data_IF_019998921369
#
_entry.id   IF_019998921369
#
_cell.length_a   1.000
_cell.length_b   1.000
_cell.length_c   1.000
_cell.angle_alpha   90.00
_cell.angle_beta   90.00
_cell.angle_gamma   90.00
#
_symmetry.space_group_name_H-M   'P 1'
#
loop_
_entity.id
_entity.type
_entity.pdbx_description
1 polymer ?
#
# COMPACT_ATOMS: atom_id res chain seq x y z
N UNK A 1 17.78 -27.23 22.08
CA UNK A 1 17.29 -27.26 20.69
C UNK A 1 17.34 -25.66 20.54
N UNK A 2 17.63 -25.47 19.17
CA UNK A 2 18.34 -24.30 18.66
C UNK A 2 17.06 -23.58 18.41
N UNK A 3 16.58 -22.03 18.52
CA UNK A 3 16.08 -21.36 17.61
C UNK A 3 16.25 -20.87 16.18
N UNK A 4 15.22 -21.18 15.85
CA UNK A 4 14.88 -20.75 14.32
C UNK A 4 15.08 -19.37 14.34
N UNK A 5 15.84 -19.25 13.49
CA UNK A 5 16.86 -18.03 13.08
C UNK A 5 15.98 -17.40 11.95
N UNK A 6 15.56 -16.05 12.00
CA UNK A 6 14.73 -15.57 11.24
C UNK A 6 15.66 -14.53 9.91
N UNK A 7 14.92 -14.62 9.09
CA UNK A 7 15.88 -13.97 7.83
C UNK A 7 14.82 -13.61 6.80
N UNK A 8 15.48 -12.42 6.71
CA UNK A 8 14.57 -12.01 5.58
C UNK A 8 15.23 -10.83 4.34
N UNK A 9 14.84 -10.83 3.33
CA UNK A 9 15.69 -9.82 1.97
C UNK A 9 14.62 -9.16 1.70
N UNK A 10 14.86 -7.81 1.65
CA UNK A 10 14.39 -6.90 1.17
C UNK A 10 14.53 -7.64 -0.74
N UNK A 11 13.56 -7.37 -1.59
CA UNK A 11 13.73 -7.71 -2.86
C UNK A 11 14.66 -6.20 -3.34
N UNK A 12 15.51 -6.60 -4.61
CA UNK A 12 16.38 -5.02 -4.67
C UNK A 12 15.71 -5.00 -5.75
N UNK A 13 15.60 -3.78 -6.02
CA UNK A 13 15.14 -3.53 -7.58
C UNK A 13 13.54 -3.65 -7.06
N UNK A 14 12.88 -3.69 -6.15
CA UNK A 14 11.44 -3.90 -6.17
C UNK A 14 10.82 -3.06 -5.18
N UNK A 15 9.85 -3.12 -4.85
CA UNK A 15 8.62 -1.93 -4.13
C UNK A 15 9.58 -1.93 -2.56
N UNK A 16 9.81 -0.88 -2.46
CA UNK A 16 10.30 -0.23 -0.84
C UNK A 16 10.37 0.79 -0.84
N UNK A 17 9.18 1.34 -0.15
CA UNK A 17 8.27 2.43 0.07
C UNK A 17 8.69 3.08 1.76
N UNK A 18 8.85 4.08 2.52
CA UNK A 18 8.25 4.14 3.43
C UNK A 18 6.94 5.03 3.63
N UNK A 19 6.08 4.51 3.99
CA UNK A 19 5.05 5.11 4.15
C UNK A 19 5.18 6.34 5.60
N UNK A 20 5.78 6.40 6.54
CA UNK A 20 5.49 6.76 7.53
C UNK A 20 7.16 6.42 8.64
N UNK A 21 7.25 7.67 8.85
CA UNK A 21 8.52 8.11 9.80
C UNK A 21 7.89 8.33 11.58
N UNK A 22 8.23 7.80 12.29
CA UNK A 22 8.36 8.70 13.92
C UNK A 22 9.26 7.82 14.64
N UNK A 23 10.12 8.77 15.17
CA UNK A 23 10.89 8.79 16.02
C UNK A 23 11.66 7.50 15.18
N UNK A 24 12.31 6.19 16.15
CA UNK A 24 12.91 5.24 15.54
C UNK A 24 11.88 3.90 14.92
N UNK A 25 10.62 4.57 14.95
CA UNK A 25 9.29 3.55 14.21
C UNK A 25 9.23 3.88 12.49
N UNK A 26 9.15 3.00 11.61
CA UNK A 26 9.21 3.41 10.23
C UNK A 26 7.92 2.47 9.87
N UNK A 27 6.76 2.48 9.13
CA UNK A 27 6.16 1.82 8.55
C UNK A 27 6.38 2.03 7.05
N UNK A 28 6.93 0.56 6.64
CA UNK A 28 6.89 0.56 5.25
C UNK A 28 6.25 -0.53 4.28
N UNK A 29 6.10 -0.08 3.14
CA UNK A 29 6.20 -1.22 1.73
C UNK A 29 6.95 -1.34 1.29
N UNK A 30 6.70 -3.16 1.48
CA UNK A 30 8.11 -3.41 0.55
C UNK A 30 7.98 -5.07 0.09
N UNK A 31 8.35 -5.31 -0.71
CA UNK A 31 8.15 -6.60 -0.93
C UNK A 31 9.74 -7.44 -0.35
N UNK A 32 9.11 -8.39 0.54
CA UNK A 32 9.84 -8.89 1.55
C UNK A 32 9.94 -10.68 1.44
N UNK A 33 11.33 -11.08 1.23
CA UNK A 33 11.51 -12.86 1.07
C UNK A 33 11.61 -13.13 2.88
N UNK A 34 10.98 -13.69 3.26
CA UNK A 34 10.86 -14.36 4.58
C UNK A 34 11.30 -15.90 4.48
N UNK A 35 12.58 -16.21 5.34
CA UNK A 35 12.98 -17.59 5.43
C UNK A 35 13.15 -18.03 4.22
N UNK A 36 13.96 -17.69 2.98
CA UNK A 36 13.99 -17.59 1.49
C UNK A 36 12.79 -18.10 0.97
N UNK A 37 11.51 -17.99 1.06
CA UNK A 37 10.18 -17.92 0.84
C UNK A 37 10.43 -16.83 -0.58
N UNK A 38 9.71 -16.94 -1.33
CA UNK A 38 9.15 -16.24 -2.45
C UNK A 38 8.59 -14.95 -1.99
N UNK A 39 9.09 -14.00 -2.39
CA UNK A 39 8.92 -12.21 -1.94
C UNK A 39 7.39 -11.96 -1.89
N UNK A 40 6.80 -11.42 -1.07
CA UNK A 40 5.49 -10.82 -1.19
C UNK A 40 5.59 -9.69 -0.55
N UNK A 41 4.69 -9.07 -1.43
CA UNK A 41 4.27 -7.14 -0.90
C UNK A 41 3.65 -7.38 0.45
N UNK A 42 4.50 -6.63 1.42
CA UNK A 42 3.74 -6.51 2.64
C UNK A 42 4.26 -4.95 2.98
N UNK A 43 3.04 -4.81 4.20
CA UNK A 43 3.18 -3.37 4.94
C UNK A 43 3.72 -3.54 6.40
N UNK A 44 4.88 -3.34 6.85
CA UNK A 44 5.28 -3.81 8.08
C UNK A 44 5.71 -2.74 9.01
N UNK A 45 5.82 -2.55 9.87
CA UNK A 45 6.41 -1.96 11.48
C UNK A 45 7.99 -1.83 11.29
N UNK A 46 8.96 -1.06 11.35
CA UNK A 46 10.22 -1.58 11.74
C UNK A 46 10.48 -0.75 12.83
N UNK A 47 11.60 -1.28 13.44
CA UNK A 47 12.46 -0.44 14.30
C UNK A 47 13.45 -0.25 13.96
N UNK A 48 14.01 1.06 14.34
CA UNK A 48 15.10 1.74 13.75
C UNK A 48 16.00 1.36 15.12
N UNK A 49 17.37 0.29 15.80
CA UNK A 49 18.15 0.67 16.35
C UNK A 49 19.15 1.51 16.06
N UNK A 50 20.41 1.76 17.33
CA UNK A 50 20.99 3.20 17.23
C UNK A 50 22.24 2.75 16.21
N UNK A 51 22.33 1.81 16.29
CA UNK A 51 23.59 1.42 15.22
C UNK A 51 22.79 1.40 13.41
N UNK A 52 21.56 1.84 13.71
CA UNK A 52 21.32 2.14 12.28
C UNK A 52 20.49 0.72 11.78
N UNK A 53 20.41 -0.61 12.13
CA UNK A 53 19.83 -1.18 11.63
C UNK A 53 18.22 -1.73 12.01
N UNK A 54 17.64 -2.51 10.94
CA UNK A 54 16.06 -2.91 10.42
C UNK A 54 16.03 -3.82 12.03
N UNK A 55 15.13 -3.76 12.52
CA UNK A 55 14.23 -4.89 13.28
C UNK A 55 12.82 -5.00 12.78
N UNK A 56 12.38 -6.14 12.24
CA UNK A 56 10.90 -5.80 11.93
C UNK A 56 9.81 -6.31 12.58
N UNK A 57 9.06 -5.63 13.02
CA UNK A 57 7.98 -5.81 14.20
C UNK A 57 6.28 -6.09 13.28
N UNK A 58 5.60 -6.04 13.44
CA UNK A 58 3.99 -6.66 13.01
C UNK A 58 3.95 -5.80 11.80
N UNK A 59 3.49 -6.64 10.73
CA UNK A 59 2.88 -6.58 9.42
C UNK A 59 1.65 -7.40 8.76
N UNK A 60 1.84 -6.76 8.05
CA UNK A 60 0.41 -7.32 7.13
C UNK A 60 1.08 -8.05 5.63
N UNK A 61 0.93 -9.00 5.11
CA UNK A 61 1.69 -9.44 4.24
C UNK A 61 0.08 -9.63 2.91
N UNK A 62 0.44 -8.79 1.94
CA UNK A 62 -0.80 -9.73 0.90
C UNK A 62 -0.63 -10.66 0.34
N UNK A 63 -1.57 -11.51 0.24
CA UNK A 63 -1.63 -12.60 0.05
C UNK A 63 -1.53 -12.86 -1.88
N UNK A 64 -2.59 -11.88 -2.32
CA UNK A 64 -3.11 -11.79 -3.61
C UNK A 64 -2.58 -10.14 -4.09
N UNK A 65 -2.47 -10.40 -5.72
CA UNK A 65 -2.26 -9.15 -6.24
C UNK A 65 -3.52 -8.10 -6.11
N UNK A 66 -4.99 -8.58 -5.69
CA UNK A 66 -5.75 -7.73 -5.76
C UNK A 66 -5.62 -7.32 -4.62
N UNK A 67 -5.28 -7.33 -3.14
CA UNK A 67 -5.07 -7.06 -1.93
C UNK A 67 -4.60 -5.62 -2.32
N UNK A 68 -3.01 -5.44 -2.45
CA UNK A 68 -2.98 -3.68 -2.70
C UNK A 68 -3.95 -2.92 -3.61
N UNK A 69 -4.48 -3.41 -4.25
CA UNK A 69 -5.48 -2.61 -5.45
C UNK A 69 -6.67 -2.45 -4.84
N UNK A 70 -7.26 -3.25 -4.07
CA UNK A 70 -8.23 -3.06 -2.96
C UNK A 70 -8.01 -2.25 -1.52
N UNK A 71 -7.03 -1.98 -1.35
CA UNK A 71 -6.38 -1.19 -0.32
C UNK A 71 -5.94 0.97 -1.14
N UNK A 72 -5.62 0.59 -2.14
CA UNK A 72 -5.45 1.53 -3.44
C UNK A 72 -7.30 2.39 -3.04
N UNK A 73 -8.37 1.19 -3.58
CA UNK A 73 -9.28 1.68 -3.31
C UNK A 73 -9.88 2.28 -2.52
N UNK A 74 -9.72 1.38 -1.51
CA UNK A 74 -10.33 1.95 -0.02
C UNK A 74 -9.85 2.93 0.83
N UNK A 75 -8.66 3.41 0.35
CA UNK A 75 -8.24 4.90 0.85
C UNK A 75 -8.57 6.34 0.34
N UNK A 76 -8.65 5.50 -1.19
CA UNK A 76 -9.26 6.76 -2.18
C UNK A 76 -10.33 7.09 -2.01
N UNK A 77 -11.18 6.34 -1.95
CA UNK A 77 -12.52 6.58 -1.68
C UNK A 77 -12.80 7.21 0.15
N UNK A 78 -12.23 7.04 0.84
CA UNK A 78 -12.26 7.99 2.02
C UNK A 78 -11.42 9.05 2.39
N UNK A 79 -10.83 9.35 0.99
CA UNK A 79 -10.75 10.68 1.01
C UNK A 79 -9.06 10.67 1.45
N UNK A 80 -8.31 9.58 1.35
CA UNK A 80 -7.23 9.77 1.23
C UNK A 80 -6.45 9.98 0.22
N UNK A 81 -5.13 11.00 0.08
CA UNK A 81 -3.90 10.57 -1.24
C UNK A 81 -4.37 11.96 -1.91
N UNK A 82 -3.12 12.69 -2.21
CA UNK A 82 -3.12 14.14 -2.94
C UNK A 82 -3.42 14.04 -4.35
N UNK A 83 -4.54 15.03 -4.41
CA UNK A 83 -4.92 14.71 -6.10
C UNK A 83 -4.09 14.98 -6.93
N UNK A 84 -2.98 16.24 -6.81
CA UNK A 84 -2.24 16.80 -7.98
C UNK A 84 -1.08 15.30 -7.79
N UNK A 85 -0.96 14.96 -6.68
CA UNK A 85 0.22 13.72 -7.12
C UNK A 85 -0.42 12.07 -7.50
N UNK A 86 -1.79 12.11 -7.31
CA UNK A 86 -2.69 10.77 -7.73
C UNK A 86 -2.17 11.13 -9.43
N UNK A 87 -2.63 12.58 -10.04
CA UNK A 87 -2.79 12.91 -11.19
C UNK A 87 -1.25 12.19 -11.88
N UNK A 88 -0.56 12.99 -11.37
CA UNK A 88 1.12 12.76 -11.99
C UNK A 88 1.22 11.45 -11.58
N UNK A 89 0.70 10.71 -10.84
CA UNK A 89 0.92 9.16 -10.76
C UNK A 89 0.64 8.62 -11.51
N UNK A 90 -0.53 8.85 -11.87
CA UNK A 90 -1.98 8.12 -13.53
C UNK A 90 -1.08 8.45 -14.83
N UNK A 91 -1.07 9.83 -14.99
CA UNK A 91 0.09 10.33 -15.56
C UNK A 91 1.39 9.67 -16.30
N UNK A 92 1.84 9.36 -15.33
CA UNK A 92 3.42 8.58 -15.71
C UNK A 92 2.92 7.27 -15.71
N UNK A 93 1.76 6.39 -15.59
CA UNK A 93 1.37 5.13 -15.87
C UNK A 93 0.71 5.34 -17.35
N UNK A 94 0.84 5.86 -18.16
CA UNK A 94 0.06 6.37 -19.50
C UNK A 94 -1.69 6.61 -19.46
N UNK A 95 -1.84 7.11 -18.63
CA UNK A 95 -3.38 6.73 -18.38
C UNK A 95 -3.76 8.66 -18.50
N UNK A 96 -4.66 8.56 -19.63
CA UNK A 96 -5.00 9.74 -20.09
C UNK A 96 -6.65 10.51 -19.14
N UNK A 97 -5.93 11.12 -18.03
CA UNK A 97 -7.03 11.45 -16.97
C UNK A 97 -8.40 12.34 -17.71
N UNK A 98 -8.11 12.92 -19.02
CA UNK A 98 -9.39 13.43 -19.57
C UNK A 98 -10.30 12.37 -20.17
N UNK A 99 -9.68 11.51 -20.99
CA UNK A 99 -10.58 10.39 -21.20
C UNK A 99 -11.21 9.64 -20.56
N UNK A 100 -9.96 9.21 -19.04
CA UNK A 100 -10.52 8.28 -18.44
C UNK A 100 -11.75 9.11 -17.72
N UNK A 101 -11.78 10.15 -16.94
CA UNK A 101 -12.56 10.88 -16.13
C UNK A 101 -14.34 10.91 -17.44
N UNK A 102 -14.13 11.31 -18.44
CA UNK A 102 -15.48 10.68 -19.30
C UNK A 102 -15.85 9.10 -19.11
N UNK A 103 -15.08 8.52 -18.94
CA UNK A 103 -15.44 6.55 -18.95
C UNK A 103 -15.86 6.50 -17.64
N UNK A 104 -15.58 7.02 -16.78
CA UNK A 104 -15.96 7.14 -14.98
C UNK A 104 -16.82 8.01 -14.75
N UNK A 105 -17.48 8.53 -15.95
CA UNK A 105 -18.39 9.10 -15.72
C UNK A 105 -20.16 8.78 -15.91
N UNK A 106 -19.51 7.88 -17.23
CA UNK A 106 -20.70 7.41 -17.75
C UNK A 106 -20.85 6.13 -16.79
N UNK A 107 -19.48 5.30 -15.88
CA UNK A 107 -19.41 4.01 -15.02
C UNK A 107 -20.49 4.96 -13.93
N UNK A 108 -20.24 6.27 -13.62
CA UNK A 108 -20.87 7.26 -12.39
C UNK A 108 -22.24 7.84 -12.50
N UNK A 109 -22.57 6.89 -13.92
CA UNK A 109 -24.40 7.01 -13.62
C UNK A 109 -24.72 6.12 -12.84
N UNK A 110 -23.80 4.74 -12.70
CA UNK A 110 -24.51 3.61 -11.66
C UNK A 110 -23.83 4.45 -10.51
N UNK A 111 -22.53 4.96 -10.30
CA UNK A 111 -21.94 5.86 -9.16
C UNK A 111 -22.92 6.65 -9.04
N UNK A 112 -23.70 6.91 -9.41
CA UNK A 112 -25.24 7.96 -8.65
C UNK A 112 -25.48 7.15 -7.51
N UNK A 113 -25.10 5.73 -8.02
CA UNK A 113 -25.99 5.05 -6.82
C UNK A 113 -25.09 4.49 -5.81
N UNK A 114 -23.86 5.29 -6.01
CA UNK A 114 -22.36 5.18 -5.28
C UNK A 114 -23.17 5.58 -3.70
N UNK A 115 -22.83 4.99 -2.75
CA UNK A 115 -23.00 5.58 -1.09
C UNK A 115 -21.72 5.38 -0.86
N UNK A 116 -21.14 6.12 0.46
CA UNK A 116 -20.14 6.46 1.17
C UNK A 116 -20.24 5.25 2.55
N UNK A 117 -19.28 4.46 2.60
CA UNK A 117 -19.72 3.35 3.06
C UNK A 117 -19.95 4.01 4.56
N UNK A 118 -18.97 5.05 4.82
CA UNK A 118 -19.07 5.92 6.46
C UNK A 118 -20.69 6.19 6.28
N UNK A 119 -21.36 6.52 5.79
CA UNK A 119 -22.90 6.77 5.75
C UNK A 119 -23.79 5.77 5.95
N UNK A 120 -23.38 4.58 5.65
CA UNK A 120 -23.91 3.26 5.90
C UNK A 120 -23.76 3.21 7.62
N UNK A 121 -22.42 3.27 8.35
CA UNK A 121 -22.06 2.78 9.32
C UNK A 121 -22.83 4.10 10.37
N UNK A 122 -23.13 5.20 9.99
CA UNK A 122 -23.80 6.17 10.45
C UNK A 122 -25.36 6.14 10.71
N UNK A 123 -25.48 5.29 9.75
CA UNK A 123 -26.97 5.20 9.33
C UNK A 123 -27.63 3.81 10.10
#
# INVERSE_FOLDING_TARGET
>A
MEKKQLTFEVVEGGIDAIVEERGNTLIRLAEVSWNNRPAKLEIRKWMVNTDGDFTPNKGVVFSTPEGPTELVHALLENGFGDNKKIKEVMESRGVDLNVTIEESEISDNNGSDYYDPREILEG
#
